data_IF_547746145298
#
_entry.id   IF_547746145298
#
_cell.length_a   1.000
_cell.length_b   1.000
_cell.length_c   1.000
_cell.angle_alpha   90.00
_cell.angle_beta   90.00
_cell.angle_gamma   90.00
#
_symmetry.space_group_name_H-M   'P 1'
#
loop_
_entity.id
_entity.type
_entity.pdbx_description
1 polymer ?
#
# COMPACT_ATOMS: atom_id res chain seq x y z
N UNK A 1 5.96 -27.02 8.98
CA UNK A 1 5.43 -25.43 8.85
C UNK A 1 4.47 -24.89 7.74
N UNK A 2 3.61 -24.76 7.98
CA UNK A 2 2.16 -25.07 6.91
C UNK A 2 2.32 -23.71 7.09
N UNK A 3 3.12 -23.10 5.14
CA UNK A 3 3.04 -22.42 5.01
C UNK A 3 1.72 -21.29 4.04
N UNK A 4 0.67 -22.12 4.27
CA UNK A 4 -0.22 -22.06 3.20
C UNK A 4 -0.90 -20.17 4.32
N UNK A 5 -0.90 -20.24 5.37
CA UNK A 5 -1.64 -19.05 6.15
C UNK A 5 -0.12 -18.22 5.43
N UNK A 6 0.49 -17.70 5.22
CA UNK A 6 1.94 -16.84 4.59
C UNK A 6 1.58 -16.13 3.42
N UNK A 7 1.30 -17.62 2.46
CA UNK A 7 0.91 -17.21 1.40
C UNK A 7 -0.54 -16.56 0.99
N UNK A 8 -1.80 -16.93 1.76
CA UNK A 8 -2.91 -16.25 1.66
C UNK A 8 -2.78 -14.84 2.40
N UNK A 9 -2.44 -14.30 3.04
CA UNK A 9 -2.25 -12.96 3.72
C UNK A 9 -0.93 -12.43 2.92
N UNK A 10 -0.13 -12.68 2.14
CA UNK A 10 0.40 -12.23 1.03
C UNK A 10 0.22 -11.63 0.09
N UNK A 11 -1.00 -12.57 -0.78
CA UNK A 11 -1.98 -12.03 -1.87
C UNK A 11 -3.07 -11.51 -1.65
N UNK A 12 -3.27 -11.21 -0.53
CA UNK A 12 -4.40 -9.95 -0.11
C UNK A 12 -3.94 -8.54 0.42
N UNK A 13 -2.33 -9.04 0.77
CA UNK A 13 -1.85 -7.77 0.92
C UNK A 13 -1.34 -6.87 -0.22
N UNK A 14 -0.77 -8.14 -1.08
CA UNK A 14 -0.12 -7.42 -2.36
C UNK A 14 -1.57 -6.73 -3.25
N UNK A 15 -2.63 -7.49 -3.17
CA UNK A 15 -3.50 -6.61 -4.00
C UNK A 15 -4.12 -5.19 -3.23
N UNK A 16 -4.56 -4.95 -1.98
CA UNK A 16 -4.70 -3.59 -1.17
C UNK A 16 -3.29 -2.87 -1.78
N UNK A 17 -1.80 -3.30 -1.25
CA UNK A 17 -1.38 -2.31 -2.05
C UNK A 17 -0.87 -1.93 -3.47
N UNK A 18 -1.33 -3.17 -4.48
CA UNK A 18 -1.51 -2.73 -6.10
C UNK A 18 -2.70 -1.20 -6.00
N UNK A 19 -3.59 -1.57 -5.00
CA UNK A 19 -4.92 -0.53 -5.25
C UNK A 19 -4.47 0.54 -4.82
N UNK A 20 -3.79 0.77 -3.40
CA UNK A 20 -2.90 1.96 -3.30
C UNK A 20 -2.07 2.41 -4.01
N UNK A 21 -1.25 1.76 -4.67
CA UNK A 21 -0.56 2.48 -5.57
C UNK A 21 -0.85 3.01 -7.00
N UNK A 22 -2.09 2.34 -7.14
CA UNK A 22 -3.01 2.79 -8.31
C UNK A 22 -3.77 4.21 -7.79
N UNK A 23 -4.28 4.00 -6.78
CA UNK A 23 -4.99 5.54 -6.51
C UNK A 23 -3.83 6.55 -6.17
N UNK A 24 -2.87 6.17 -5.62
CA UNK A 24 -2.05 7.40 -5.61
C UNK A 24 -1.46 7.94 -6.77
N UNK A 25 -1.22 7.48 -7.86
CA UNK A 25 -1.08 6.97 -9.01
C UNK A 25 -2.08 8.49 -10.02
N UNK A 26 -3.37 7.62 -9.95
CA UNK A 26 -4.25 8.04 -10.47
C UNK A 26 -4.54 9.88 -10.13
N UNK A 27 -3.95 9.87 -8.99
CA UNK A 27 -4.45 11.21 -8.32
C UNK A 27 -3.02 12.06 -8.59
N UNK A 28 -2.04 11.04 -8.36
CA UNK A 28 -0.62 12.36 -8.68
C UNK A 28 -0.75 12.86 -10.71
N UNK A 29 -1.64 11.45 -11.50
CA UNK A 29 -1.82 11.69 -13.10
C UNK A 29 -3.03 12.94 -12.77
N UNK A 30 -4.09 13.33 -12.28
CA UNK A 30 -5.04 14.30 -12.48
C UNK A 30 -4.38 15.53 -12.12
N UNK A 31 -3.43 15.88 -10.79
CA UNK A 31 -3.27 16.87 -10.35
C UNK A 31 -1.89 17.61 -11.33
N UNK A 32 -1.43 16.54 -12.03
CA UNK A 32 -0.40 16.60 -12.61
C UNK A 32 1.29 17.35 -12.00
N UNK A 33 0.56 16.18 -10.61
CA UNK A 33 2.12 16.70 -9.50
C UNK A 33 3.58 15.94 -10.23
N UNK A 34 4.41 16.42 -9.64
CA UNK A 34 6.04 15.78 -10.03
C UNK A 34 7.22 16.37 -9.31
N UNK A 35 8.16 16.51 -9.39
CA UNK A 35 8.87 16.01 -8.10
C UNK A 35 8.31 15.82 -6.88
N UNK A 36 9.09 16.13 -6.02
CA UNK A 36 8.91 15.87 -4.38
C UNK A 36 7.35 16.25 -3.72
N UNK A 37 6.71 16.62 -4.24
CA UNK A 37 5.31 16.65 -4.31
C UNK A 37 4.76 15.69 -4.75
N UNK A 38 4.95 14.69 -5.74
CA UNK A 38 4.47 13.71 -6.71
C UNK A 38 4.72 12.21 -5.82
N UNK A 39 6.34 12.24 -5.56
CA UNK A 39 6.59 11.36 -4.29
C UNK A 39 5.79 11.32 -2.88
N UNK A 40 5.06 12.50 -2.35
CA UNK A 40 5.25 12.30 -1.60
C UNK A 40 3.63 12.27 -1.49
N UNK A 41 2.82 12.16 -2.30
CA UNK A 41 1.22 11.46 -2.87
C UNK A 41 1.20 9.97 -2.96
N UNK A 42 2.71 9.58 -2.89
CA UNK A 42 2.39 7.79 -3.56
C UNK A 42 2.93 7.36 -2.24
N UNK A 43 3.99 7.96 -1.39
CA UNK A 43 4.54 7.69 0.13
C UNK A 43 3.66 7.55 1.12
N UNK A 44 3.04 8.69 1.35
CA UNK A 44 2.11 8.72 2.73
C UNK A 44 1.11 7.91 2.31
N UNK A 45 -0.01 7.22 1.31
CA UNK A 45 -0.60 6.35 1.21
C UNK A 45 -0.39 5.05 1.84
N UNK A 46 1.05 4.48 1.21
CA UNK A 46 2.08 3.41 1.40
C UNK A 46 2.14 3.47 2.49
N UNK A 47 2.69 4.43 2.75
CA UNK A 47 3.17 3.98 4.55
C UNK A 47 2.48 4.26 5.97
N UNK A 48 1.08 4.51 5.52
CA UNK A 48 0.53 4.82 6.24
C UNK A 48 -0.42 3.06 6.06
N UNK A 49 -0.51 2.81 4.76
CA UNK A 49 -1.34 1.27 4.24
C UNK A 49 0.06 0.15 5.09
N UNK A 50 1.16 0.52 5.21
CA UNK A 50 1.97 -0.48 5.78
C UNK A 50 1.47 -0.33 7.17
N UNK A 51 1.71 1.07 8.10
CA UNK A 51 1.42 0.85 9.86
C UNK A 51 0.14 0.13 9.82
N UNK A 52 -1.17 0.28 8.84
CA UNK A 52 -2.08 0.09 9.19
C UNK A 52 -2.32 -1.79 9.38
N UNK A 53 -1.63 -2.34 7.97
CA UNK A 53 -1.56 -3.74 7.99
C UNK A 53 -0.62 -4.21 9.29
N UNK A 54 0.51 -3.61 9.32
CA UNK A 54 1.48 -4.26 10.53
C UNK A 54 0.45 -4.39 12.09
N UNK A 55 -0.12 -3.62 12.47
CA UNK A 55 -0.62 -3.04 13.27
C UNK A 55 -2.11 -3.76 13.32
N UNK A 56 -2.77 -3.82 12.07
CA UNK A 56 -3.87 -5.05 11.69
C UNK A 56 -3.56 -6.31 11.97
N UNK A 57 -2.88 -6.64 11.73
CA UNK A 57 -1.86 -8.59 11.75
C UNK A 57 -1.17 -8.58 12.83
N UNK A 58 -0.51 -8.01 13.62
CA UNK A 58 0.54 -7.99 14.72
C UNK A 58 -0.70 -8.42 15.91
N UNK A 59 -1.73 -7.41 16.00
CA UNK A 59 -2.50 -7.96 17.23
C UNK A 59 -3.40 -8.95 16.86
N UNK A 60 -3.17 -9.63 16.38
CA UNK A 60 -3.35 -11.53 16.32
C UNK A 60 -2.84 -12.36 15.95
#
# INVERSE_FOLDING_TARGET
>A
MNNTYSKKRGKKYFLLLVLVLFISSSILSWFKLSGILGFLIIFIPVFTFEIIWTNYFEKK
#
